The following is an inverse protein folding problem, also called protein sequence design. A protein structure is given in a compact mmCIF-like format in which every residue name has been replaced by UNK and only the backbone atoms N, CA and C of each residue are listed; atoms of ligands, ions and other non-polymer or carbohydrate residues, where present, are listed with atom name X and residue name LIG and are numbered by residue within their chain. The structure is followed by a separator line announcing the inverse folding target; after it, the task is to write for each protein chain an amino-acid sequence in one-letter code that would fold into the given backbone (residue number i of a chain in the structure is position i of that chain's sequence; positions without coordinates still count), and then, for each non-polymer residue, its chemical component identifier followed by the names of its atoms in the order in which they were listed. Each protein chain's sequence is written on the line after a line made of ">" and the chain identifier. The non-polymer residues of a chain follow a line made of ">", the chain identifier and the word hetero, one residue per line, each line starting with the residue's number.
data_IF_016885109161
#
_entry.id   IF_016885109161
#
_cell.length_a   1.000
_cell.length_b   1.000
_cell.length_c   1.000
_cell.angle_alpha   90.00
_cell.angle_beta   90.00
_cell.angle_gamma   90.00
#
_symmetry.space_group_name_H-M   'P 1'
#
loop_
_entity.id
_entity.type
_entity.pdbx_description
1 polymer ?
#
# COMPACT_ATOMS: atom_id res chain seq x y z
N UNK A 1 -7.25 -27.78 -1.15
CA UNK A 1 -8.04 -27.25 -0.13
C UNK A 1 -8.87 -26.20 -0.76
N UNK A 2 -10.23 -26.06 -0.81
CA UNK A 2 -10.51 -24.71 -1.54
C UNK A 2 -10.83 -23.56 -0.47
N UNK A 3 -10.89 -22.52 -1.11
CA UNK A 3 -10.49 -21.08 -0.02
C UNK A 3 -12.17 -21.16 0.40
N UNK A 4 -12.05 -21.21 1.72
CA UNK A 4 -13.21 -21.21 2.78
C UNK A 4 -13.92 -19.62 2.97
N UNK A 5 -13.57 -18.57 2.26
CA UNK A 5 -14.25 -17.28 1.80
C UNK A 5 -13.61 -16.33 0.70
N UNK A 6 -14.72 -16.16 0.10
CA UNK A 6 -14.28 -15.39 -1.38
C UNK A 6 -14.40 -13.89 -1.11
N UNK A 7 -12.87 -13.37 -1.84
CA UNK A 7 -12.99 -12.20 -1.57
C UNK A 7 -13.35 -11.46 -3.02
N UNK A 8 -14.01 -10.32 -2.73
CA UNK A 8 -14.30 -9.78 -3.48
C UNK A 8 -13.81 -8.59 -4.09
N UNK A 9 -13.53 -8.09 -5.53
CA UNK A 9 -12.82 -7.04 -6.08
C UNK A 9 -13.88 -5.83 -5.97
N UNK A 10 -13.16 -4.95 -6.03
CA UNK A 10 -13.85 -3.57 -6.20
C UNK A 10 -15.15 -3.68 -7.28
N UNK A 11 -15.21 -3.80 -7.91
CA UNK A 11 -15.62 -4.43 -9.34
C UNK A 11 -17.05 -5.21 -9.34
N UNK A 12 -16.49 -6.34 -8.66
CA UNK A 12 -17.88 -7.36 -8.17
C UNK A 12 -18.43 -6.60 -7.17
N UNK A 13 -18.03 -6.35 -5.63
CA UNK A 13 -18.72 -5.18 -4.77
C UNK A 13 -19.63 -3.97 -5.34
N UNK A 14 -19.19 -3.28 -6.82
CA UNK A 14 -20.21 -2.13 -7.22
C UNK A 14 -21.25 -2.82 -7.84
N UNK A 15 -20.99 -3.97 -8.80
CA UNK A 15 -21.74 -4.56 -9.53
C UNK A 15 -22.50 -5.19 -8.93
N UNK A 16 -22.10 -5.54 -7.43
CA UNK A 16 -23.47 -6.04 -7.01
C UNK A 16 -24.34 -5.07 -6.14
N UNK A 17 -24.33 -3.65 -5.93
CA UNK A 17 -24.72 -2.72 -5.49
C UNK A 17 -25.85 -2.08 -6.24
N UNK A 18 -25.09 -1.99 -7.55
CA UNK A 18 -26.03 -1.74 -8.32
C UNK A 18 -27.49 -2.58 -9.04
N UNK A 19 -27.04 -3.93 -8.95
CA UNK A 19 -27.98 -5.17 -9.04
C UNK A 19 -29.00 -5.05 -8.01
N UNK A 20 -28.63 -4.80 -6.88
CA UNK A 20 -29.54 -4.50 -5.47
C UNK A 20 -30.33 -3.45 -5.89
N UNK A 21 -29.47 -2.36 -6.00
CA UNK A 21 -30.79 -1.16 -6.74
C UNK A 21 -31.86 -1.09 -7.66
N UNK A 22 -30.89 -1.75 -8.83
CA UNK A 22 -31.92 -2.44 -9.93
C UNK A 22 -33.33 -3.14 -9.57
N UNK A 23 -33.23 -4.54 -8.55
CA UNK A 23 -33.84 -5.50 -8.58
C UNK A 23 -34.91 -4.82 -7.46
N UNK A 24 -35.22 -4.11 -7.01
CA UNK A 24 -35.72 -3.95 -5.92
C UNK A 24 -36.67 -4.82 -5.10
N UNK A 25 -35.30 -5.35 -4.54
CA UNK A 25 -35.86 -6.97 -3.99
C UNK A 25 -35.60 -6.30 -2.59
N UNK A 26 -36.07 -7.07 -1.04
CA UNK A 26 -35.56 -7.19 -0.16
C UNK A 26 -33.97 -8.11 0.39
N UNK A 27 -33.22 -7.46 1.12
CA UNK A 27 -31.89 -7.97 1.10
C UNK A 27 -31.52 -9.36 1.15
N UNK A 28 -32.76 -10.29 1.46
CA UNK A 28 -32.73 -11.87 2.39
C UNK A 28 -33.33 -12.30 0.78
N UNK A 29 -33.96 -11.94 0.05
CA UNK A 29 -33.74 -12.26 -1.10
C UNK A 29 -33.34 -12.39 -2.23
N UNK A 30 -32.50 -11.10 -1.86
CA UNK A 30 -30.69 -10.85 -3.00
C UNK A 30 -29.74 -11.84 -2.60
N UNK A 31 -29.68 -12.01 -1.46
CA UNK A 31 -28.51 -12.86 -0.91
C UNK A 31 -28.72 -13.94 -1.69
N UNK A 32 -30.07 -14.70 -1.41
CA UNK A 32 -30.23 -16.46 -1.74
C UNK A 32 -30.31 -16.46 -3.43
N UNK A 33 -30.50 -15.36 -4.15
CA UNK A 33 -30.61 -14.98 -5.69
C UNK A 33 -28.98 -15.05 -6.14
N UNK A 34 -28.28 -14.31 -5.27
CA UNK A 34 -26.75 -14.27 -5.70
C UNK A 34 -25.79 -15.21 -4.98
N UNK A 35 -26.31 -16.38 -4.40
CA UNK A 35 -25.05 -17.15 -3.65
C UNK A 35 -24.33 -16.24 -2.37
N UNK A 36 -24.69 -15.60 -1.85
CA UNK A 36 -23.77 -14.66 -1.32
C UNK A 36 -24.10 -14.57 0.27
N UNK A 37 -23.22 -14.36 1.35
CA UNK A 37 -23.94 -14.57 2.55
C UNK A 37 -24.76 -12.94 3.11
N UNK A 38 -25.30 -12.67 4.17
CA UNK A 38 -25.86 -12.37 4.44
C UNK A 38 -24.54 -10.83 5.06
N UNK A 39 -24.44 -11.55 6.38
CA UNK A 39 -23.11 -10.76 6.76
C UNK A 39 -22.25 -9.74 5.61
N UNK A 40 -21.74 -10.61 4.36
CA UNK A 40 -21.13 -10.16 3.21
C UNK A 40 -22.11 -9.23 2.72
N UNK A 41 -23.19 -8.70 2.20
CA UNK A 41 -23.78 -8.21 1.73
C UNK A 41 -23.68 -6.82 2.54
N UNK A 42 -24.48 -6.96 3.59
CA UNK A 42 -24.74 -5.92 4.65
C UNK A 42 -23.02 -4.90 4.92
N UNK A 43 -21.79 -5.93 4.87
CA UNK A 43 -20.60 -4.79 4.82
C UNK A 43 -20.39 -4.46 3.69
N UNK A 44 -20.83 -4.98 2.63
CA UNK A 44 -20.57 -4.32 0.93
C UNK A 44 -21.32 -2.80 1.09
N UNK A 45 -22.68 -2.82 1.35
CA UNK A 45 -23.77 -1.59 1.54
C UNK A 45 -23.24 -0.50 3.04
N UNK A 46 -22.36 -1.29 3.92
CA UNK A 46 -22.10 -0.18 5.16
C UNK A 46 -20.24 0.42 4.78
N UNK A 47 -19.72 -0.32 3.58
CA UNK A 47 -18.58 0.29 3.54
C UNK A 47 -18.50 1.76 2.35
N UNK A 48 -18.39 2.92 2.82
CA UNK A 48 -17.96 3.95 2.18
C UNK A 48 -16.95 3.66 1.16
N UNK A 49 -16.34 2.81 1.40
CA UNK A 49 -15.14 2.74 0.13
C UNK A 49 -15.09 2.12 -1.06
N UNK A 50 -16.56 2.01 -1.30
CA UNK A 50 -16.25 1.51 -2.28
C UNK A 50 -17.39 2.39 -3.37
N UNK A 51 -17.37 3.74 -3.17
CA UNK A 51 -18.15 5.08 -3.40
C UNK A 51 -17.30 5.64 -4.80
N UNK A 52 -17.35 5.16 -6.29
CA UNK A 52 -17.24 6.12 -7.13
C UNK A 52 -15.83 6.91 -7.70
N UNK A 53 -14.89 6.54 -6.90
CA UNK A 53 -13.46 7.36 -7.42
C UNK A 53 -12.03 6.01 -7.72
N UNK A 54 -13.10 5.04 -8.00
CA UNK A 54 -11.59 4.07 -7.75
C UNK A 54 -11.35 4.54 -9.56
N UNK A 55 -10.21 4.76 -9.92
CA UNK A 55 -9.66 4.50 -10.95
C UNK A 55 -9.68 3.15 -11.95
N UNK A 56 -9.96 3.28 -12.98
CA UNK A 56 -10.10 2.09 -13.97
C UNK A 56 -8.71 0.95 -13.55
N UNK A 57 -7.90 1.36 -12.86
CA UNK A 57 -6.86 0.29 -12.88
C UNK A 57 -6.93 -0.02 -11.32
N UNK A 58 -8.08 0.32 -10.41
CA UNK A 58 -8.02 -0.25 -9.19
C UNK A 58 -9.54 -1.54 -9.11
N UNK A 59 -10.02 -1.74 -10.27
CA UNK A 59 -11.20 -1.83 -10.24
C UNK A 59 -11.14 -3.34 -9.76
N UNK A 60 -9.93 -4.07 -10.23
CA UNK A 60 -9.53 -5.83 -9.65
C UNK A 60 -9.16 -5.98 -8.62
N UNK A 61 -8.70 -4.32 -7.79
CA UNK A 61 -8.17 -4.52 -6.26
C UNK A 61 -9.68 -5.11 -5.35
N UNK A 62 -8.83 -6.11 -4.32
CA UNK A 62 -9.96 -6.45 -3.38
C UNK A 62 -10.10 -6.02 -1.67
N UNK A 63 -9.14 -5.11 -2.01
CA UNK A 63 -8.91 -4.51 -0.37
C UNK A 63 -8.42 -3.00 -0.83
N UNK A 64 -8.62 -1.84 -0.12
CA UNK A 64 -7.51 -0.66 0.15
C UNK A 64 -6.74 -1.26 1.19
N UNK A 65 -5.69 -0.29 0.69
CA UNK A 65 -4.53 -0.36 1.66
C UNK A 65 -4.42 1.26 2.27
N UNK A 66 -4.83 1.15 3.34
CA UNK A 66 -4.38 2.78 3.93
C UNK A 66 -3.15 2.89 4.54
N UNK A 67 -2.67 4.28 4.23
CA UNK A 67 -1.34 4.26 5.07
C UNK A 67 -1.44 5.33 5.71
N UNK A 68 -0.17 4.88 6.83
CA UNK A 68 -0.61 6.21 7.85
C UNK A 68 -0.04 7.60 7.28
N UNK A 69 0.58 7.52 6.50
CA UNK A 69 0.62 9.13 6.15
C UNK A 69 -0.20 9.44 4.74
N UNK A 70 -1.29 9.25 4.93
CA UNK A 70 -2.07 9.69 3.59
C UNK A 70 -2.17 11.26 3.02
N UNK A 71 -1.66 11.87 3.33
CA UNK A 71 -1.53 13.71 3.68
C UNK A 71 -0.14 13.31 2.69
N UNK A 72 0.66 12.68 3.33
CA UNK A 72 1.99 12.97 1.99
C UNK A 72 1.81 11.83 1.09
N UNK A 73 1.22 10.76 0.91
CA UNK A 73 0.80 9.94 -0.17
C UNK A 73 0.22 11.19 -1.10
N UNK A 74 -0.65 11.67 -0.60
CA UNK A 74 -1.41 12.15 -1.78
C UNK A 74 -1.06 14.05 -2.47
N UNK A 75 -0.14 14.40 -1.72
CA UNK A 75 0.66 15.32 -2.05
C UNK A 75 1.73 15.28 -2.90
N UNK A 76 2.22 14.02 -2.41
CA UNK A 76 3.43 13.29 -3.60
C UNK A 76 2.75 12.95 -4.54
N UNK A 77 1.68 11.69 -4.73
CA UNK A 77 0.66 11.88 -5.82
C UNK A 77 0.65 12.58 -7.04
N UNK A 78 0.58 14.01 -6.13
CA UNK A 78 -0.19 15.46 -7.07
C UNK A 78 1.19 15.87 -7.77
N UNK A 79 2.50 15.81 -7.18
CA UNK A 79 3.29 16.34 -7.37
C UNK A 79 4.19 15.24 -8.86
N UNK A 80 4.40 13.90 -8.24
CA UNK A 80 4.25 12.83 -9.41
C UNK A 80 3.73 13.17 -10.97
N UNK A 81 1.85 13.46 -10.85
CA UNK A 81 1.45 13.96 -11.89
C UNK A 81 1.90 15.21 -12.25
N UNK A 82 2.21 16.22 -11.65
CA UNK A 82 2.94 17.24 -12.55
C UNK A 82 4.21 17.18 -13.40
N UNK A 83 5.33 16.47 -12.66
CA UNK A 83 6.26 16.33 -12.69
C UNK A 83 6.59 15.17 -14.29
N UNK A 84 5.34 14.59 -14.62
CA UNK A 84 5.10 13.26 -15.30
C UNK A 84 4.70 14.17 -16.36
N UNK A 85 3.54 15.37 -16.52
CA UNK A 85 2.99 16.27 -17.59
C UNK A 85 4.75 17.12 -17.76
N UNK A 86 5.45 17.44 -17.12
CA UNK A 86 6.81 18.45 -17.56
C UNK A 86 7.75 17.03 -18.19
N UNK A 87 7.33 16.06 -18.69
CA UNK A 87 8.28 14.72 -18.76
C UNK A 87 9.39 14.27 -18.16
N UNK A 88 9.23 14.93 -16.99
CA UNK A 88 10.43 14.72 -16.10
C UNK A 88 10.58 13.34 -15.74
N UNK A 89 11.99 12.50 -15.69
CA UNK A 89 12.71 11.31 -15.23
C UNK A 89 11.77 11.09 -13.61
N UNK A 90 11.22 10.62 -13.36
CA UNK A 90 11.28 10.53 -11.86
C UNK A 90 12.00 8.91 -11.18
N UNK A 91 13.51 9.30 -10.74
CA UNK A 91 14.15 8.27 -10.10
C UNK A 91 14.10 7.98 -8.47
N UNK A 92 13.56 6.91 -8.38
CA UNK A 92 13.72 5.92 -6.88
C UNK A 92 13.81 7.37 -5.88
N UNK A 93 15.29 8.30 -6.05
CA UNK A 93 16.00 8.80 -5.00
C UNK A 93 14.84 10.32 -5.09
N UNK A 94 14.60 10.70 -6.10
CA UNK A 94 13.89 12.05 -6.37
C UNK A 94 12.87 12.07 -5.71
N UNK A 95 12.46 10.38 -5.96
CA UNK A 95 10.99 10.36 -5.06
C UNK A 95 11.14 10.21 -3.68
N UNK A 96 12.13 10.02 -2.96
CA UNK A 96 12.27 9.84 -1.25
C UNK A 96 12.49 10.95 -1.09
N UNK A 97 13.48 11.94 -1.71
CA UNK A 97 13.97 13.17 -1.13
C UNK A 97 12.45 13.89 -1.15
N UNK A 98 11.66 14.24 -2.20
CA UNK A 98 10.11 14.68 -2.17
C UNK A 98 8.84 13.92 -0.93
N UNK A 99 9.24 12.88 -0.63
CA UNK A 99 8.38 12.31 0.50
C UNK A 99 9.08 12.89 1.52
N UNK A 100 10.25 12.87 2.11
CA UNK A 100 10.31 13.92 3.15
C UNK A 100 10.20 15.20 3.34
N UNK A 101 10.15 15.59 2.02
CA UNK A 101 9.69 17.15 1.96
C UNK A 101 8.38 17.37 2.21
N UNK A 102 7.63 16.51 1.86
CA UNK A 102 6.33 16.50 2.37
C UNK A 102 5.86 16.08 3.76
N UNK A 103 6.77 14.88 4.25
CA UNK A 103 6.62 15.26 5.77
C UNK A 103 6.25 16.15 6.17
N UNK A 104 5.03 16.05 7.22
CA UNK A 104 4.88 17.42 8.51
C UNK A 104 6.70 17.07 9.08
N UNK A 105 7.22 18.77 9.09
CA UNK A 105 8.16 18.65 9.69
C UNK A 105 8.88 17.66 10.81
N UNK A 106 9.93 16.79 10.16
CA UNK A 106 10.15 16.17 10.95
C UNK A 106 11.31 17.12 11.31
N UNK A 107 11.30 17.75 12.34
CA UNK A 107 12.90 18.56 12.91
C UNK A 107 13.37 17.87 13.75
N UNK A 108 13.23 16.80 14.47
CA UNK A 108 13.59 16.02 15.70
C UNK A 108 14.18 14.71 15.05
N UNK A 109 14.69 14.30 14.09
CA UNK A 109 15.43 13.31 14.00
C UNK A 109 17.00 13.64 13.00
N UNK A 110 17.26 14.58 12.81
CA UNK A 110 18.34 14.46 12.18
C UNK A 110 19.75 15.27 12.84
N UNK A 111 19.26 15.45 14.21
CA UNK A 111 20.48 15.76 15.03
C UNK A 111 21.00 15.09 15.48
N UNK A 112 21.20 13.77 15.32
CA UNK A 112 22.13 12.65 15.84
C UNK A 112 23.06 11.90 14.74
N UNK A 113 22.81 12.80 13.47
CA UNK A 113 23.75 12.24 12.51
C UNK A 113 25.03 12.54 12.36
N UNK A 114 25.65 13.67 13.53
CA UNK A 114 27.28 14.21 13.86
C UNK A 114 27.79 13.73 14.96
N UNK A 115 27.35 12.46 15.61
CA UNK A 115 27.91 12.04 16.59
C UNK A 115 28.38 10.47 16.21
N UNK A 116 29.86 10.91 16.08
CA UNK A 116 30.61 9.93 15.78
C UNK A 116 30.27 8.23 16.65
N UNK A 117 29.26 7.66 16.28
CA UNK A 117 28.89 6.36 16.93
C UNK A 117 30.07 5.29 16.27
N UNK A 118 30.51 4.97 17.88
CA UNK A 118 31.51 3.60 17.42
C UNK A 118 31.03 2.80 16.71
N UNK A 119 31.68 2.37 15.63
CA UNK A 119 30.93 1.07 14.64
C UNK A 119 31.04 -0.28 15.89
N UNK A 120 31.54 -0.46 16.87
CA UNK A 120 31.58 -0.89 17.93
C UNK A 120 30.26 -1.50 18.73
N UNK A 121 29.29 -0.43 18.78
CA UNK A 121 27.87 -0.55 19.76
C UNK A 121 26.93 -0.98 18.63
N UNK A 122 26.91 -0.81 17.47
CA UNK A 122 25.51 -1.18 16.86
C UNK A 122 25.05 -2.73 16.40
N UNK A 123 26.10 -3.84 16.70
CA UNK A 123 25.57 -5.49 16.62
C UNK A 123 24.99 -5.54 18.02
N UNK A 124 25.27 -4.91 19.44
CA UNK A 124 24.45 -4.97 20.33
C UNK A 124 23.08 -4.45 20.31
N UNK A 125 23.15 -3.35 20.30
CA UNK A 125 21.98 -2.45 19.87
C UNK A 125 20.87 -2.72 18.82
N UNK A 126 21.16 -3.93 18.08
CA UNK A 126 20.53 -4.35 17.36
C UNK A 126 19.75 -5.33 17.56
N UNK A 127 20.70 -6.51 18.95
CA UNK A 127 20.53 -7.36 19.98
C UNK A 127 19.46 -7.32 20.34
N UNK A 128 19.20 -5.89 20.93
CA UNK A 128 18.98 -5.23 22.29
C UNK A 128 17.47 -5.02 21.88
N UNK A 129 17.26 -4.57 21.04
CA UNK A 129 15.65 -3.98 20.08
C UNK A 129 15.39 -5.29 19.04
N UNK A 130 15.95 -6.78 19.22
CA UNK A 130 14.66 -7.64 18.91
C UNK A 130 15.28 -7.43 17.24
N UNK A 131 16.19 -6.94 16.88
CA UNK A 131 16.20 -7.35 15.25
C UNK A 131 17.21 -8.85 15.09
N UNK A 132 16.45 -9.38 14.32
CA UNK A 132 17.52 -10.33 13.37
C UNK A 132 18.67 -10.11 12.61
N UNK A 133 19.71 -9.94 13.22
CA UNK A 133 21.43 -9.81 12.11
C UNK A 133 21.26 -10.88 11.00
N UNK A 134 20.78 -9.92 9.97
CA UNK A 134 21.15 -10.71 8.82
C UNK A 134 22.40 -11.48 8.87
N UNK A 135 22.60 -12.84 8.61
CA UNK A 135 23.58 -13.94 8.48
C UNK A 135 24.86 -12.90 7.17
N UNK A 136 26.27 -12.46 7.76
CA UNK A 136 26.82 -11.74 6.93
C UNK A 136 27.50 -12.77 5.47
N UNK A 137 26.84 -13.99 5.70
CA UNK A 137 27.07 -14.98 4.40
C UNK A 137 26.26 -14.74 3.42
N UNK A 138 24.93 -14.07 3.66
CA UNK A 138 24.33 -13.31 2.34
C UNK A 138 24.96 -12.83 1.33
N UNK A 139 25.48 -11.88 1.58
CA UNK A 139 26.19 -10.92 0.99
C UNK A 139 27.66 -11.01 0.54
N UNK A 140 28.26 -12.27 0.45
CA UNK A 140 28.99 -12.31 -0.31
C UNK A 140 29.01 -13.26 -1.76
N UNK A 141 27.81 -13.43 -2.42
CA UNK A 141 27.62 -13.77 -3.52
C UNK A 141 27.08 -12.74 -4.58
N UNK A 142 27.36 -11.27 -4.72
CA UNK A 142 27.00 -10.04 -5.58
C UNK A 142 27.97 -9.66 -5.66
N UNK A 143 29.20 -10.21 -6.29
CA UNK A 143 30.60 -9.57 -7.22
C UNK A 143 31.50 -10.40 -7.62
N UNK A 144 31.35 -11.43 -8.92
CA UNK A 144 31.58 -11.43 -10.06
C UNK A 144 30.96 -12.29 -11.25
N UNK A 145 30.29 -11.16 -12.25
CA UNK A 145 29.82 -11.78 -13.08
C UNK A 145 29.28 -10.27 -14.20
N UNK A 146 30.42 -9.02 -13.59
CA UNK A 146 30.18 -8.08 -14.29
C UNK A 146 31.60 -7.44 -14.91
N UNK A 147 32.32 -8.84 -15.71
CA UNK A 147 33.26 -8.71 -16.50
C UNK A 147 33.64 -10.04 -17.86
N UNK A 148 32.94 -10.14 -18.61
CA UNK A 148 32.74 -10.67 -19.96
C UNK A 148 31.75 -10.63 -21.03
N UNK A 149 32.58 -9.42 -21.82
CA UNK A 149 32.10 -9.17 -23.33
C UNK A 149 30.72 -8.64 -23.98
#
# INVERSE_FOLDING_TARGET
>A
MASKRKNLSFAEKNELIEKFKNSNLSKAAFTKANSIPWTTLNNILAAKVCSSNVQICDQERKRQRLSPYENVDKALLSWIKFARSQNAPISWNVLKEKSLEFAPESEELLEDADEDFPLTELPEKLRNHGYAIPDEKRYAKIDVESSRC
#
